data_IF_401342803912
#
_entry.id   IF_401342803912
#
_cell.length_a   1.000
_cell.length_b   1.000
_cell.length_c   1.000
_cell.angle_alpha   90.00
_cell.angle_beta   90.00
_cell.angle_gamma   90.00
#
_symmetry.space_group_name_H-M   'P 1'
#
loop_
_entity.id
_entity.type
_entity.pdbx_description
1 polymer ?
#
# COMPACT_ATOMS: atom_id res chain seq x y z
N UNK A 1 54.11 -22.14 -2.14
CA UNK A 1 52.82 -21.94 -1.40
C UNK A 1 51.80 -21.08 -1.52
N UNK A 2 50.92 -21.44 -2.61
CA UNK A 2 50.07 -20.55 -3.66
C UNK A 2 48.65 -20.77 -2.14
N UNK A 3 48.03 -19.81 -1.82
CA UNK A 3 46.81 -20.31 -0.98
C UNK A 3 45.47 -20.79 -1.64
N UNK A 4 44.58 -21.34 -0.76
CA UNK A 4 43.84 -22.49 -1.32
C UNK A 4 42.76 -21.16 -2.08
N UNK A 5 42.38 -21.22 -3.11
CA UNK A 5 41.54 -20.56 -3.45
C UNK A 5 39.66 -20.79 -3.29
N UNK A 6 39.19 -20.66 -2.14
CA UNK A 6 37.67 -20.60 -1.88
C UNK A 6 37.04 -20.80 -3.22
N UNK A 7 36.97 -21.25 -4.21
CA UNK A 7 35.76 -21.86 -4.79
C UNK A 7 34.37 -21.64 -4.32
N UNK A 8 33.84 -21.24 -3.65
CA UNK A 8 32.55 -21.88 -3.36
C UNK A 8 31.94 -22.47 -4.68
N UNK A 9 31.82 -23.42 -5.07
CA UNK A 9 30.91 -23.92 -6.06
C UNK A 9 29.29 -23.86 -5.63
N UNK A 10 28.98 -22.86 -6.54
CA UNK A 10 27.38 -22.10 -6.20
C UNK A 10 26.79 -23.12 -6.93
N UNK A 11 25.61 -23.96 -6.34
CA UNK A 11 24.89 -24.38 -6.90
C UNK A 11 23.90 -23.66 -8.19
N UNK A 12 23.76 -24.19 -9.21
CA UNK A 12 23.50 -23.45 -10.39
C UNK A 12 21.45 -22.97 -9.78
N UNK A 13 21.04 -23.41 -8.73
CA UNK A 13 19.85 -22.47 -8.45
C UNK A 13 20.57 -21.51 -7.35
N UNK A 14 21.35 -21.23 -7.02
CA UNK A 14 22.03 -20.43 -6.01
C UNK A 14 22.47 -19.31 -6.69
N UNK A 15 23.11 -19.61 -8.30
CA UNK A 15 23.59 -18.63 -8.92
C UNK A 15 22.49 -17.57 -9.64
N UNK A 16 21.37 -18.65 -10.35
CA UNK A 16 19.85 -17.76 -10.49
C UNK A 16 19.38 -17.16 -9.40
N UNK A 17 19.70 -17.21 -8.13
CA UNK A 17 18.96 -16.56 -7.50
C UNK A 17 19.62 -15.19 -6.58
N UNK A 18 21.25 -15.04 -7.04
CA UNK A 18 21.65 -14.16 -7.13
C UNK A 18 21.69 -12.96 -8.49
N UNK A 19 21.30 -13.77 -9.00
CA UNK A 19 21.64 -12.97 -10.64
C UNK A 19 20.38 -12.29 -10.62
N UNK A 20 19.35 -12.78 -10.28
CA UNK A 20 17.79 -12.45 -9.55
C UNK A 20 17.25 -11.34 -8.83
N UNK A 21 18.80 -11.51 -7.60
CA UNK A 21 18.51 -10.49 -6.91
C UNK A 21 18.97 -9.11 -7.27
N UNK A 22 20.06 -8.98 -7.78
CA UNK A 22 20.91 -8.15 -8.62
C UNK A 22 20.00 -7.24 -9.66
N UNK A 23 19.26 -7.92 -10.75
CA UNK A 23 17.97 -7.33 -11.17
C UNK A 23 17.04 -6.90 -10.69
N UNK A 24 16.65 -7.20 -9.35
CA UNK A 24 15.73 -6.97 -8.88
C UNK A 24 15.99 -5.45 -8.40
N UNK A 25 17.46 -5.33 -7.71
CA UNK A 25 17.94 -4.09 -7.01
C UNK A 25 18.59 -3.28 -7.84
N UNK A 26 18.71 -3.42 -9.44
CA UNK A 26 18.60 -2.48 -10.57
C UNK A 26 17.97 -2.23 -11.19
N UNK A 27 16.77 -2.85 -11.14
CA UNK A 27 15.08 -2.66 -11.47
C UNK A 27 14.75 -1.55 -10.03
N UNK A 28 15.10 -1.59 -8.89
CA UNK A 28 14.45 -1.10 -8.05
C UNK A 28 15.02 0.57 -8.01
N UNK A 29 16.32 0.45 -8.43
CA UNK A 29 17.15 1.64 -8.15
C UNK A 29 16.15 2.54 -9.67
N UNK A 30 15.67 2.07 -10.18
CA UNK A 30 15.15 3.25 -11.77
C UNK A 30 13.65 3.96 -11.19
N UNK A 31 13.03 3.04 -10.02
CA UNK A 31 12.03 3.55 -9.81
C UNK A 31 11.79 5.29 -10.28
N UNK A 32 11.24 5.97 -10.16
CA UNK A 32 10.83 7.16 -10.81
C UNK A 32 10.45 8.15 -9.12
N UNK A 33 10.42 7.29 -7.87
CA UNK A 33 9.99 7.82 -6.88
C UNK A 33 11.24 7.56 -5.74
N UNK A 34 11.62 8.22 -4.96
CA UNK A 34 12.94 8.29 -4.07
C UNK A 34 12.14 7.44 -3.33
N UNK A 35 11.31 7.41 -2.53
CA UNK A 35 11.10 6.60 -1.26
C UNK A 35 10.53 4.82 -2.12
N UNK A 36 9.49 5.02 -2.72
CA UNK A 36 9.68 3.26 -3.30
C UNK A 36 11.27 2.87 -3.74
N UNK A 37 12.04 3.64 -4.40
CA UNK A 37 13.60 3.14 -4.42
C UNK A 37 13.63 2.59 -3.07
N UNK A 38 13.82 3.37 -2.16
CA UNK A 38 14.53 3.01 -0.91
C UNK A 38 13.83 1.48 -0.14
N UNK A 39 12.26 1.25 -0.03
CA UNK A 39 11.34 0.93 0.24
C UNK A 39 11.60 -0.26 -0.40
N UNK A 40 11.65 -0.28 -2.16
CA UNK A 40 12.21 -2.01 -2.45
C UNK A 40 13.45 -2.70 -2.17
N UNK A 41 14.52 -1.43 -2.20
CA UNK A 41 15.51 -1.87 -2.00
C UNK A 41 15.57 -2.70 -0.34
N UNK A 42 15.14 -2.25 0.50
CA UNK A 42 15.03 -2.87 1.44
C UNK A 42 14.33 -4.41 1.75
N UNK A 43 12.64 -4.15 1.16
CA UNK A 43 11.86 -5.21 0.84
C UNK A 43 12.91 -6.13 0.42
N UNK A 44 13.16 -5.82 -0.89
CA UNK A 44 13.80 -7.04 -1.61
C UNK A 44 14.82 -7.95 -0.83
N UNK A 45 15.91 -7.23 -0.11
CA UNK A 45 16.94 -7.69 0.60
C UNK A 45 16.21 -8.37 1.72
N UNK A 46 15.52 -7.87 2.59
CA UNK A 46 15.19 -9.04 3.98
C UNK A 46 13.95 -9.71 3.08
N UNK A 47 13.46 -9.92 2.29
CA UNK A 47 12.81 -11.28 1.43
C UNK A 47 13.73 -12.30 1.34
N UNK A 48 15.03 -11.88 0.22
CA UNK A 48 15.99 -12.93 -0.15
C UNK A 48 16.56 -13.06 1.61
N UNK A 49 17.13 -12.83 2.23
CA UNK A 49 18.02 -13.35 3.55
C UNK A 49 16.85 -13.90 4.71
N UNK A 50 15.27 -13.82 4.28
CA UNK A 50 14.59 -14.60 5.07
C UNK A 50 14.76 -16.05 4.15
N UNK A 51 14.74 -16.16 3.15
CA UNK A 51 14.98 -17.45 2.45
C UNK A 51 16.34 -17.72 2.61
N UNK A 52 17.29 -17.21 3.15
CA UNK A 52 18.50 -17.88 3.18
C UNK A 52 18.51 -19.28 4.23
N UNK A 53 19.40 -20.22 4.38
CA UNK A 53 19.51 -21.21 5.22
C UNK A 53 20.16 -20.62 5.88
N UNK A 54 19.42 -20.91 7.36
CA UNK A 54 19.79 -20.56 8.56
C UNK A 54 21.23 -21.65 9.30
N UNK A 55 22.15 -21.09 9.16
CA UNK A 55 22.76 -22.73 9.91
C UNK A 55 22.46 -22.85 11.05
N UNK A 56 22.16 -21.85 11.93
CA UNK A 56 21.75 -21.86 13.18
C UNK A 56 20.62 -22.65 13.32
N UNK A 57 19.45 -22.49 12.00
CA UNK A 57 18.76 -23.08 12.51
C UNK A 57 17.92 -24.81 12.59
N UNK A 58 19.44 -25.05 12.22
CA UNK A 58 19.85 -26.79 11.75
C UNK A 58 19.14 -27.33 12.80
N UNK A 59 19.31 -27.14 14.15
CA UNK A 59 19.77 -27.69 15.21
C UNK A 59 18.46 -27.63 16.14
N UNK A 60 17.24 -26.28 16.01
CA UNK A 60 16.14 -25.86 17.07
C UNK A 60 15.29 -27.08 16.75
N UNK A 61 14.87 -27.55 15.55
CA UNK A 61 13.30 -27.73 15.55
C UNK A 61 13.53 -28.89 15.06
N UNK A 62 13.78 -30.12 15.00
CA UNK A 62 13.39 -31.31 14.89
C UNK A 62 11.60 -31.56 14.14
N UNK A 63 11.07 -31.06 15.39
CA UNK A 63 9.05 -31.06 15.60
C UNK A 63 7.75 -30.71 14.53
N UNK A 64 8.44 -29.81 13.61
CA UNK A 64 7.81 -29.59 12.78
C UNK A 64 8.43 -29.67 11.38
N UNK A 65 8.80 -30.93 11.07
CA UNK A 65 9.61 -30.69 9.49
C UNK A 65 8.79 -31.94 9.14
N UNK A 66 7.12 -31.98 9.18
CA UNK A 66 6.40 -32.98 8.05
C UNK A 66 5.37 -32.36 7.52
N UNK A 67 6.11 -32.17 5.84
CA UNK A 67 5.30 -31.12 5.01
C UNK A 67 6.01 -29.73 4.29
N UNK A 68 7.51 -30.16 3.58
CA UNK A 68 7.55 -29.87 2.18
C UNK A 68 8.26 -30.42 1.86
N UNK A 69 8.83 -31.47 1.04
CA UNK A 69 8.97 -33.01 0.29
C UNK A 69 10.22 -32.22 -0.27
N UNK A 70 10.29 -31.21 -0.30
CA UNK A 70 11.82 -30.75 -1.68
C UNK A 70 12.43 -29.23 -1.63
N UNK A 71 13.29 -28.84 -0.74
CA UNK A 71 13.65 -27.48 -0.21
C UNK A 71 14.00 -26.95 -2.14
N UNK A 72 14.27 -27.72 -3.23
CA UNK A 72 14.33 -27.13 -4.42
C UNK A 72 13.07 -26.62 -4.78
N UNK A 73 12.15 -27.50 -4.62
CA UNK A 73 10.67 -27.31 -5.53
C UNK A 73 9.91 -25.44 -4.18
N UNK A 74 10.14 -25.57 -3.29
CA UNK A 74 10.22 -24.09 -2.61
C UNK A 74 10.87 -23.14 -3.24
N UNK A 75 12.38 -23.43 -3.58
CA UNK A 75 12.86 -22.16 -4.15
C UNK A 75 12.37 -21.86 -5.20
N UNK A 76 11.96 -22.72 -6.47
CA UNK A 76 11.89 -22.62 -8.00
C UNK A 76 10.46 -22.12 -7.57
N UNK A 77 9.39 -22.08 -6.50
CA UNK A 77 8.08 -21.14 -5.92
C UNK A 77 8.46 -19.99 -6.16
N UNK A 78 9.48 -19.33 -5.03
CA UNK A 78 9.75 -18.33 -4.37
C UNK A 78 10.82 -17.89 -5.61
N UNK A 79 11.69 -18.29 -6.51
CA UNK A 79 11.83 -17.55 -7.41
C UNK A 79 10.75 -17.40 -8.77
N UNK A 80 9.88 -18.15 -8.63
CA UNK A 80 8.93 -17.11 -9.89
C UNK A 80 8.18 -16.19 -9.41
N UNK A 81 7.63 -16.43 -8.00
CA UNK A 81 7.17 -15.16 -7.25
C UNK A 81 8.13 -14.15 -7.33
N UNK A 82 9.53 -14.17 -7.39
CA UNK A 82 10.50 -13.12 -7.63
C UNK A 82 10.84 -12.56 -8.89
N UNK A 83 10.65 -13.43 -10.04
CA UNK A 83 10.53 -12.74 -11.41
C UNK A 83 9.48 -12.11 -11.84
N UNK A 84 7.90 -12.68 -10.96
CA UNK A 84 6.58 -11.91 -10.86
C UNK A 84 6.79 -10.49 -10.72
N UNK A 85 7.84 -10.44 -9.20
CA UNK A 85 8.43 -9.23 -8.90
C UNK A 85 9.14 -8.03 -9.95
N UNK A 86 10.09 -8.86 -10.32
CA UNK A 86 11.30 -8.29 -11.35
C UNK A 86 10.35 -7.57 -12.50
N UNK A 87 9.37 -8.20 -13.18
CA UNK A 87 8.01 -8.01 -14.46
C UNK A 87 7.47 -6.69 -13.87
N UNK A 88 7.29 -6.77 -12.71
CA UNK A 88 5.91 -5.50 -11.70
C UNK A 88 6.90 -4.22 -12.45
N UNK A 89 8.33 -4.68 -11.98
CA UNK A 89 9.14 -3.77 -11.70
C UNK A 89 9.39 -2.99 -13.22
N UNK A 90 9.83 -3.83 -14.16
CA UNK A 90 10.47 -3.40 -15.46
C UNK A 90 9.09 -2.61 -15.99
N UNK A 91 7.70 -3.31 -15.59
CA UNK A 91 6.71 -2.48 -16.65
C UNK A 91 5.94 -0.95 -15.74
N UNK A 92 6.59 -0.77 -14.32
CA UNK A 92 6.51 0.29 -13.75
C UNK A 92 7.44 1.11 -14.22
N UNK A 93 9.12 0.82 -14.38
CA UNK A 93 10.02 1.32 -15.18
C UNK A 93 9.91 2.15 -16.60
N UNK A 94 9.05 1.48 -17.00
CA UNK A 94 9.28 1.42 -18.57
C UNK A 94 7.59 2.48 -18.99
N UNK A 95 7.00 2.68 -17.68
CA UNK A 95 5.97 3.56 -17.62
C UNK A 95 4.48 3.58 -16.77
N UNK A 96 4.28 2.23 -17.32
CA UNK A 96 2.76 1.40 -17.38
C UNK A 96 2.45 1.93 -16.08
N UNK A 97 0.77 2.85 -15.76
CA UNK A 97 0.51 3.63 -15.09
C UNK A 97 -0.36 2.35 -13.75
N UNK A 98 -0.33 1.03 -14.30
CA UNK A 98 -1.23 0.23 -13.63
C UNK A 98 -0.03 -0.37 -12.60
N UNK A 99 1.16 -1.19 -13.27
CA UNK A 99 2.37 -1.47 -12.55
C UNK A 99 2.74 -0.46 -11.74
N UNK A 100 2.65 0.89 -12.14
CA UNK A 100 3.56 2.25 -11.40
C UNK A 100 2.52 2.56 -10.11
N UNK A 101 1.64 2.54 -10.37
CA UNK A 101 0.53 2.76 -9.37
C UNK A 101 0.89 1.30 -7.99
N UNK A 102 0.82 0.19 -8.13
CA UNK A 102 1.03 -0.97 -7.53
C UNK A 102 1.94 -0.50 -6.50
N UNK A 103 2.91 -0.28 -7.21
CA UNK A 103 5.08 -0.02 -7.00
C UNK A 103 4.37 0.88 -5.60
N UNK A 104 3.74 2.31 -5.91
CA UNK A 104 3.79 3.12 -5.36
C UNK A 104 2.48 2.88 -3.93
N UNK A 105 1.91 2.07 -4.04
CA UNK A 105 0.86 1.74 -3.02
C UNK A 105 1.40 0.65 -2.18
N UNK A 106 2.32 -0.01 -2.74
CA UNK A 106 3.15 -0.79 -1.71
C UNK A 106 4.63 0.40 -0.86
N UNK A 107 5.22 0.95 -1.85
CA UNK A 107 6.09 2.18 -0.99
C UNK A 107 5.13 2.15 -0.07
N UNK A 108 3.87 3.13 -0.38
CA UNK A 108 3.60 4.48 0.76
C UNK A 108 2.70 3.28 2.11
N UNK A 109 2.64 1.72 2.05
CA UNK A 109 1.82 1.20 2.92
C UNK A 109 0.34 1.08 2.97
N UNK A 110 -0.41 1.10 1.57
CA UNK A 110 -1.09 0.85 1.36
C UNK A 110 -2.00 -0.66 1.47
N UNK A 111 -0.89 -1.40 0.29
CA UNK A 111 -0.89 -2.55 0.50
C UNK A 111 1.03 -3.36 1.08
N UNK A 112 0.69 -4.26 1.27
CA UNK A 112 1.97 -5.09 1.19
C UNK A 112 2.57 -5.08 2.88
N UNK A 113 3.15 -5.78 3.29
CA UNK A 113 4.09 -5.39 4.51
C UNK A 113 4.36 -4.12 5.30
N UNK A 114 4.55 -3.02 4.56
CA UNK A 114 4.52 -1.96 5.29
C UNK A 114 3.13 -1.17 5.89
N UNK A 115 1.62 -1.86 5.20
CA UNK A 115 0.83 -1.53 5.63
C UNK A 115 0.48 -1.94 7.19
N UNK A 116 0.92 -3.54 7.53
CA UNK A 116 0.87 -3.64 9.05
C UNK A 116 1.65 -2.78 9.63
N UNK A 117 3.10 -3.04 9.28
CA UNK A 117 4.26 -1.89 10.11
C UNK A 117 3.69 -0.52 10.18
N UNK A 118 2.74 0.00 9.39
CA UNK A 118 2.56 1.19 9.79
C UNK A 118 1.02 1.32 10.80
N UNK A 119 0.33 -0.33 10.74
CA UNK A 119 -0.78 0.08 11.05
C UNK A 119 -0.49 -0.85 12.74
N UNK A 120 0.49 -1.43 12.48
CA UNK A 120 1.19 -1.76 14.49
C UNK A 120 1.63 -0.42 15.25
N UNK A 121 1.62 0.12 14.79
CA UNK A 121 1.89 1.47 15.31
C UNK A 121 0.84 2.70 15.61
N UNK A 122 -0.49 2.02 15.23
CA UNK A 122 -2.08 2.62 15.00
C UNK A 122 -2.40 1.84 16.40
N UNK A 123 -2.34 0.47 16.50
CA UNK A 123 -2.55 -0.69 17.71
C UNK A 123 -1.88 -0.48 19.21
N UNK A 124 -0.62 0.23 18.89
CA UNK A 124 -0.27 0.44 20.34
C UNK A 124 -0.36 1.87 21.32
N UNK A 125 -0.57 1.21 22.57
CA UNK A 125 -1.56 2.31 23.58
C UNK A 125 -0.57 3.58 23.78
N UNK A 126 -1.28 4.83 23.67
CA UNK A 126 -0.55 5.96 23.95
C UNK A 126 0.07 5.64 25.29
N UNK A 127 1.31 5.74 25.51
CA UNK A 127 2.15 5.84 26.66
C UNK A 127 2.94 4.59 26.60
N UNK A 128 2.68 3.75 25.94
CA UNK A 128 3.67 2.49 25.76
C UNK A 128 5.18 2.51 25.56
N UNK A 129 5.55 3.46 25.18
CA UNK A 129 6.71 3.68 24.37
C UNK A 129 7.58 4.14 24.95
N UNK A 130 7.71 5.17 26.34
CA UNK A 130 8.38 5.89 27.32
C UNK A 130 8.68 5.09 28.13
N UNK A 131 8.00 3.62 28.72
CA UNK A 131 8.71 3.33 30.13
C UNK A 131 8.58 1.66 30.39
N UNK A 132 9.26 0.95 30.18
CA UNK A 132 9.41 -0.09 30.45
C UNK A 132 9.14 -0.82 31.65
N UNK A 133 9.46 0.00 32.47
CA UNK A 133 9.56 -0.05 34.13
C UNK A 133 8.06 0.35 34.70
N UNK A 134 7.02 0.51 33.96
CA UNK A 134 5.59 0.31 34.98
C UNK A 134 4.63 -1.27 34.80
N UNK A 135 5.93 -1.72 33.90
CA UNK A 135 4.50 -3.24 34.10
C UNK A 135 4.68 -4.07 35.41
N UNK A 136 4.50 -3.41 36.21
CA UNK A 136 4.41 -3.79 37.70
C UNK A 136 2.99 -3.05 38.74
N UNK A 137 2.14 -2.41 38.00
CA UNK A 137 1.51 -1.95 39.15
C UNK A 137 0.30 -0.54 38.55
N UNK A 138 -0.50 -1.61 37.46
CA UNK A 138 -1.43 -1.30 37.10
C UNK A 138 -2.74 -2.60 37.09
N UNK A 139 -3.72 -2.27 37.99
CA UNK A 139 -4.46 -3.52 38.18
C UNK A 139 -5.46 -3.70 36.76
N UNK A 140 -5.05 -4.69 36.23
CA UNK A 140 -6.03 -5.40 34.51
C UNK A 140 -7.29 -5.17 34.78
N UNK A 141 -7.44 -3.92 34.27
CA UNK A 141 -9.20 -3.46 34.07
C UNK A 141 -9.00 -4.09 32.84
N UNK A 142 -9.79 -5.68 33.16
CA UNK A 142 -9.64 -5.99 31.53
C UNK A 142 -10.69 -5.00 30.62
N UNK A 143 -10.00 -5.09 29.31
CA UNK A 143 -10.91 -4.41 28.21
C UNK A 143 -12.63 -4.39 28.78
N UNK A 144 -13.62 -3.51 28.62
CA UNK A 144 -14.87 -3.70 28.87
C UNK A 144 -15.49 -4.97 28.40
N UNK A 145 -15.04 -4.54 26.97
CA UNK A 145 -15.45 -6.22 26.46
C UNK A 145 -15.51 -7.34 26.38
N UNK A 146 -13.44 -7.55 26.82
CA UNK A 146 -13.01 -8.49 27.26
C UNK A 146 -13.63 -9.51 28.85
N UNK A 147 -14.23 -8.60 29.44
CA UNK A 147 -14.72 -9.17 30.79
C UNK A 147 -15.90 -9.74 30.61
N UNK A 148 -16.80 -8.94 29.51
CA UNK A 148 -18.24 -9.25 29.31
C UNK A 148 -18.22 -10.52 28.01
N UNK A 149 -17.34 -10.89 27.72
CA UNK A 149 -17.43 -12.52 26.98
C UNK A 149 -16.55 -13.21 27.46
N UNK A 150 -15.70 -12.85 28.32
CA UNK A 150 -15.06 -13.76 29.64
C UNK A 150 -14.00 -14.69 28.61
N UNK A 151 -13.20 -13.71 27.56
CA UNK A 151 -12.20 -14.22 26.26
C UNK A 151 -11.07 -13.32 26.43
N UNK A 152 -9.95 -13.65 26.47
CA UNK A 152 -9.05 -12.86 26.63
C UNK A 152 -7.99 -12.83 25.18
N UNK A 153 -9.08 -12.72 24.04
CA UNK A 153 -8.68 -12.68 22.69
C UNK A 153 -7.98 -11.23 22.25
N UNK A 154 -6.85 -11.46 21.79
CA UNK A 154 -6.44 -10.14 20.99
C UNK A 154 -6.90 -9.17 20.55
N UNK A 155 -7.94 -9.25 19.83
CA UNK A 155 -8.61 -8.61 19.15
C UNK A 155 -9.90 -7.94 20.03
N UNK A 156 -9.84 -8.34 21.01
CA UNK A 156 -11.20 -7.91 21.75
C UNK A 156 -10.49 -6.63 22.72
N UNK A 157 -9.34 -6.51 22.83
CA UNK A 157 -8.98 -5.52 23.57
C UNK A 157 -9.11 -4.49 22.94
N UNK A 158 -9.47 -3.84 22.41
CA UNK A 158 -9.62 -2.68 21.02
C UNK A 158 -11.00 -2.13 21.37
N UNK A 159 -12.32 -3.03 22.00
CA UNK A 159 -13.29 -2.34 21.76
C UNK A 159 -14.08 -1.63 23.59
N UNK A 160 -15.06 -1.01 23.58
CA UNK A 160 -15.89 -1.03 24.62
C UNK A 160 -16.73 -1.96 24.82
N UNK A 161 -17.89 -1.65 26.04
CA UNK A 161 -18.52 -2.59 26.25
C UNK A 161 -19.78 -1.87 24.91
N UNK A 162 -20.87 -2.97 24.92
CA UNK A 162 -21.68 -2.27 24.05
C UNK A 162 -22.40 -1.11 24.46
N UNK A 163 -23.01 -0.41 23.84
CA UNK A 163 -23.70 1.05 24.28
C UNK A 163 -25.14 1.09 23.21
N UNK A 164 -26.61 0.75 23.86
CA UNK A 164 -27.61 0.96 23.40
C UNK A 164 -27.60 2.42 22.92
N UNK A 165 -27.42 2.44 21.55
CA UNK A 165 -27.88 3.82 20.44
C UNK A 165 -29.66 3.53 20.16
N UNK A 166 -30.49 2.50 19.86
CA UNK A 166 -31.82 2.98 19.60
C UNK A 166 -32.36 1.44 20.39
N UNK A 167 -33.44 1.43 21.01
CA UNK A 167 -34.41 0.35 21.13
C UNK A 167 -33.88 -1.09 20.93
N UNK A 168 -33.45 -1.85 21.30
CA UNK A 168 -32.73 -3.41 20.34
C UNK A 168 -31.81 -3.17 20.15
N UNK A 169 -31.21 -1.92 19.50
CA UNK A 169 -29.72 -1.87 18.54
C UNK A 169 -28.51 -1.29 19.79
N UNK A 170 -26.89 -2.47 19.64
CA UNK A 170 -26.30 -1.71 20.09
C UNK A 170 -24.95 -1.71 19.43
N UNK A 171 -24.21 -0.75 19.73
CA UNK A 171 -23.11 -0.54 19.40
C UNK A 171 -21.61 -0.53 19.95
N UNK A 172 -21.12 -1.00 19.19
CA UNK A 172 -19.75 -1.48 19.80
C UNK A 172 -18.86 -0.68 19.28
N UNK A 173 -18.03 0.50 19.50
CA UNK A 173 -17.28 1.26 19.85
C UNK A 173 -15.71 0.67 20.25
N UNK A 174 -14.78 0.84 19.35
CA UNK A 174 -13.19 1.53 19.44
C UNK A 174 -13.24 1.89 20.84
N UNK A 175 -12.42 1.49 21.58
CA UNK A 175 -12.15 1.54 23.09
C UNK A 175 -11.45 2.79 23.06
N UNK A 176 -11.96 4.29 23.73
CA UNK A 176 -10.91 5.32 24.31
C UNK A 176 -9.47 5.63 24.67
N UNK A 177 -9.19 4.15 24.96
CA UNK A 177 -7.20 3.60 25.16
C UNK A 177 -7.02 3.83 24.19
N UNK A 178 -7.39 4.19 22.87
CA UNK A 178 -7.00 3.53 20.95
C UNK A 178 -7.49 4.66 21.04
N UNK A 179 -7.05 6.15 20.94
CA UNK A 179 -7.48 7.04 20.57
C UNK A 179 -7.25 7.51 18.80
N UNK A 180 -5.75 7.28 18.71
CA UNK A 180 -5.36 6.76 17.57
C UNK A 180 -6.03 6.47 16.28
N UNK A 181 -6.19 5.00 16.47
CA UNK A 181 -7.07 4.34 15.85
C UNK A 181 -8.60 4.49 15.62
N UNK A 182 -9.13 4.85 16.58
CA UNK A 182 -10.75 5.76 17.02
C UNK A 182 -10.75 6.99 15.46
N UNK A 183 -9.83 7.61 15.91
CA UNK A 183 -9.43 9.07 14.97
C UNK A 183 -9.47 8.50 13.59
N UNK A 184 -8.44 7.70 13.14
CA UNK A 184 -8.53 7.43 11.67
C UNK A 184 -9.58 6.63 11.36
N UNK A 185 -10.31 5.79 12.23
CA UNK A 185 -11.04 5.22 11.52
C UNK A 185 -12.61 6.16 11.54
N UNK A 186 -12.79 7.02 12.46
CA UNK A 186 -13.73 7.60 12.54
C UNK A 186 -13.94 8.82 10.85
N UNK A 187 -12.29 9.28 10.68
CA UNK A 187 -12.54 10.35 9.57
C UNK A 187 -12.55 9.29 8.10
N UNK A 188 -12.20 8.47 8.66
CA UNK A 188 -11.54 7.63 7.06
C UNK A 188 -13.68 7.54 6.73
N UNK A 189 -14.35 6.87 7.70
CA UNK A 189 -15.73 6.73 7.24
C UNK A 189 -16.33 8.07 6.54
N UNK A 190 -15.98 9.40 7.27
CA UNK A 190 -16.41 10.41 7.49
C UNK A 190 -16.42 11.07 5.71
N UNK A 191 -14.84 10.76 5.62
CA UNK A 191 -14.06 10.99 4.14
C UNK A 191 -14.50 9.89 3.04
N UNK A 192 -15.28 8.84 3.35
CA UNK A 192 -15.05 7.64 2.33
C UNK A 192 -14.33 7.36 1.75
N UNK A 193 -12.78 7.48 2.41
CA UNK A 193 -11.68 7.04 1.75
C UNK A 193 -11.73 5.40 1.68
N UNK A 194 -11.65 4.78 0.65
CA UNK A 194 -11.11 3.15 0.40
C UNK A 194 -10.22 2.77 -0.61
N UNK A 195 -9.61 1.52 -0.68
CA UNK A 195 -8.74 0.84 -1.62
C UNK A 195 -10.12 0.45 -2.79
N UNK A 196 -10.91 -0.03 -2.12
CA UNK A 196 -11.92 -0.77 -2.48
C UNK A 196 -13.39 -1.08 -2.10
N UNK A 197 -14.10 -1.72 -1.35
CA UNK A 197 -15.68 -1.89 -0.65
C UNK A 197 -14.82 -0.99 0.66
N UNK A 198 -15.80 0.11 0.69
CA UNK A 198 -15.88 1.45 1.76
C UNK A 198 -16.63 0.94 2.79
N UNK A 199 -15.64 1.27 4.25
CA UNK A 199 -16.44 0.92 5.26
C UNK A 199 -17.58 1.81 5.61
N UNK A 200 -18.77 1.14 5.92
CA UNK A 200 -19.72 1.98 6.09
C UNK A 200 -20.26 2.91 7.44
N UNK A 201 -19.51 1.89 8.41
CA UNK A 201 -19.92 2.58 10.16
C UNK A 201 -18.30 2.26 10.54
N UNK A 202 -18.21 3.83 11.75
CA UNK A 202 -16.90 3.38 12.04
C UNK A 202 -17.09 2.18 13.48
N UNK A 203 -18.37 1.84 13.62
CA UNK A 203 -18.54 0.90 14.88
C UNK A 203 -19.59 -0.36 14.53
N UNK A 204 -19.42 -1.36 14.83
CA UNK A 204 -20.01 -2.25 14.98
C UNK A 204 -21.62 -2.33 15.87
N UNK A 205 -22.65 -2.81 14.60
CA UNK A 205 -24.20 -2.62 15.21
C UNK A 205 -24.54 -4.42 15.44
N UNK A 206 -24.63 -4.61 16.30
CA UNK A 206 -24.90 -5.84 17.10
C UNK A 206 -26.21 -5.85 17.62
N UNK A 207 -27.41 -6.65 17.33
CA UNK A 207 -28.73 -6.94 18.59
C UNK A 207 -28.21 -7.54 19.73
N UNK A 208 -28.35 -7.43 20.55
CA UNK A 208 -28.24 -7.94 22.02
C UNK A 208 -29.02 -9.63 22.12
N UNK A 209 -30.32 -9.10 21.82
CA UNK A 209 -31.47 -10.21 21.45
C UNK A 209 -31.19 -10.96 20.39
N UNK A 210 -31.54 -12.69 20.36
CA UNK A 210 -31.68 -13.05 19.10
C UNK A 210 -33.09 -12.98 18.48
N UNK A 211 -33.66 -13.63 17.56
CA UNK A 211 -34.84 -13.55 16.69
C UNK A 211 -35.72 -14.33 17.79
N UNK A 212 -36.02 -14.55 18.96
CA UNK A 212 -36.43 -15.21 19.75
C UNK A 212 -36.75 -14.68 21.30
N UNK A 213 -36.19 -12.92 21.02
CA UNK A 213 -35.91 -12.60 22.20
C UNK A 213 -34.73 -12.75 23.32
N UNK A 214 -34.03 -13.97 23.37
CA UNK A 214 -33.39 -14.82 24.14
C UNK A 214 -31.89 -13.79 23.94
N UNK A 215 -31.16 -14.00 24.81
CA UNK A 215 -29.83 -13.04 25.29
C UNK A 215 -28.50 -13.52 23.76
N UNK A 216 -28.25 -13.00 23.04
CA UNK A 216 -27.19 -13.52 21.66
C UNK A 216 -26.20 -14.46 22.77
N UNK A 217 -25.78 -15.66 22.24
CA UNK A 217 -25.08 -16.66 22.10
C UNK A 217 -23.36 -16.23 22.31
N UNK A 218 -22.67 -16.47 23.51
CA UNK A 218 -21.48 -15.41 23.23
C UNK A 218 -20.81 -15.57 22.52
N UNK A 219 -20.61 -17.12 21.62
CA UNK A 219 -20.19 -17.66 20.59
C UNK A 219 -20.15 -16.76 18.95
N UNK A 220 -21.65 -16.54 19.28
CA UNK A 220 -21.75 -15.52 17.74
C UNK A 220 -21.48 -14.19 18.12
N UNK A 221 -22.01 -13.71 19.24
CA UNK A 221 -21.69 -12.16 19.57
C UNK A 221 -19.84 -12.16 19.29
N UNK A 222 -18.96 -13.00 20.09
CA UNK A 222 -17.59 -12.76 19.61
C UNK A 222 -17.34 -13.23 17.90
N UNK A 223 -17.98 -14.18 17.21
CA UNK A 223 -17.65 -13.87 15.95
C UNK A 223 -18.25 -12.93 14.89
N UNK A 224 -19.13 -12.32 15.52
CA UNK A 224 -19.48 -11.15 14.88
C UNK A 224 -18.73 -9.89 15.08
N UNK A 225 -17.74 -9.88 16.05
CA UNK A 225 -17.04 -8.65 16.43
C UNK A 225 -15.61 -9.10 15.46
N UNK A 226 -15.58 -10.27 15.51
CA UNK A 226 -14.05 -11.17 14.81
C UNK A 226 -14.35 -10.61 13.39
N UNK A 227 -15.65 -11.02 13.02
CA UNK A 227 -15.82 -10.89 11.97
C UNK A 227 -15.95 -9.13 11.23
N UNK A 228 -16.32 -8.48 11.95
CA UNK A 228 -15.80 -7.01 12.03
C UNK A 228 -14.60 -6.13 12.19
N UNK A 229 -13.88 -6.75 12.84
CA UNK A 229 -12.13 -6.36 12.93
C UNK A 229 -11.54 -6.38 12.00
N UNK A 230 -11.66 -8.33 11.27
CA UNK A 230 -11.16 -8.45 10.21
C UNK A 230 -11.71 -8.03 8.96
N UNK A 231 -12.75 -7.73 8.89
CA UNK A 231 -12.81 -6.45 7.76
C UNK A 231 -12.48 -5.08 7.33
N UNK A 232 -12.70 -4.51 9.52
CA UNK A 232 -11.92 -3.20 9.45
C UNK A 232 -10.95 -3.02 8.88
N UNK A 233 -9.78 -3.81 9.84
CA UNK A 233 -8.57 -3.99 9.77
C UNK A 233 -7.90 -4.03 8.49
N UNK A 234 -8.44 -4.88 7.80
CA UNK A 234 -8.21 -5.51 6.35
C UNK A 234 -8.51 -4.22 5.16
N UNK A 235 -9.24 -3.16 6.03
CA UNK A 235 -9.61 -1.88 5.18
C UNK A 235 -9.43 -0.53 5.51
N UNK A 236 -8.71 -0.14 6.82
CA UNK A 236 -8.26 0.23 7.56
C UNK A 236 -6.48 0.41 6.54
N UNK A 237 -6.70 2.52 6.31
CA UNK A 237 -5.73 2.96 5.77
C UNK A 237 -4.89 3.55 6.59
N UNK A 238 -4.10 2.93 6.88
CA UNK A 238 -3.41 3.56 8.25
C UNK A 238 -2.25 4.79 8.13
N UNK A 239 -2.09 6.11 9.42
CA UNK A 239 -1.74 7.07 8.66
C UNK A 239 -0.37 7.14 8.05
N UNK A 240 0.45 8.20 7.23
CA UNK A 240 1.57 8.14 7.19
C UNK A 240 2.58 8.81 8.12
N UNK A 241 3.81 8.68 8.12
CA UNK A 241 4.86 9.53 9.01
C UNK A 241 4.67 10.83 8.60
N UNK A 242 4.62 12.03 9.23
CA UNK A 242 4.73 13.50 9.31
C UNK A 242 5.43 13.47 7.89
N UNK A 243 6.67 13.17 8.12
CA UNK A 243 7.73 13.67 6.82
C UNK A 243 7.65 13.09 5.75
N UNK A 244 6.92 12.44 5.38
CA UNK A 244 6.41 11.75 3.96
C UNK A 244 5.69 12.27 3.35
N UNK A 245 4.62 12.43 4.76
CA UNK A 245 3.23 13.05 4.21
C UNK A 245 3.64 14.63 3.54
N UNK A 246 4.24 15.29 4.58
CA UNK A 246 4.44 16.80 4.15
C UNK A 246 5.26 16.67 2.66
N UNK A 247 5.82 16.08 2.45
CA UNK A 247 6.69 15.58 1.13
C UNK A 247 6.32 15.30 0.03
N UNK A 248 5.02 14.15 0.17
CA UNK A 248 4.16 14.05 -0.36
C UNK A 248 3.19 15.08 -1.00
N UNK A 249 3.06 15.84 -0.01
CA UNK A 249 1.74 17.07 -0.07
C UNK A 249 2.40 18.43 -0.96
N UNK A 250 3.69 18.09 -0.13
CA UNK A 250 4.80 19.36 -1.40
C UNK A 250 4.77 19.25 -2.98
N UNK A 251 4.72 17.86 -3.22
CA UNK A 251 4.91 17.43 -4.65
C UNK A 251 3.68 17.02 -5.35
N UNK A 252 2.52 17.20 -4.95
CA UNK A 252 1.38 17.49 -4.90
C UNK A 252 0.87 18.85 -5.62
N UNK A 253 1.38 20.11 -4.51
CA UNK A 253 1.09 21.51 -4.78
C UNK A 253 2.29 21.37 -5.49
N UNK A 254 3.24 20.92 -5.99
CA UNK A 254 4.12 21.42 -6.80
C UNK A 254 5.53 22.21 -6.66
N UNK A 255 5.36 22.69 -5.33
CA UNK A 255 6.60 23.27 -4.51
C UNK A 255 7.62 22.78 -4.64
N UNK A 256 7.88 21.26 -4.24
CA UNK A 256 8.98 20.23 -4.51
C UNK A 256 8.46 20.14 -6.06
N UNK A 257 9.89 20.18 -7.08
CA UNK A 257 9.84 19.62 -8.28
C UNK A 257 10.39 18.14 -8.00
N UNK A 258 9.32 17.33 -9.19
CA UNK A 258 9.75 16.08 -9.27
C UNK A 258 10.95 15.85 -9.99
N UNK A 259 12.17 15.98 -9.69
CA UNK A 259 13.46 15.33 -10.12
C UNK A 259 14.14 13.85 -9.90
N UNK A 260 12.97 13.29 -9.62
CA UNK A 260 13.64 11.89 -9.41
C UNK A 260 13.65 10.82 -10.86
N UNK A 261 14.16 10.98 -11.66
CA UNK A 261 14.15 10.21 -12.80
C UNK A 261 15.48 9.74 -13.32
N UNK A 262 16.29 8.41 -12.68
CA UNK A 262 17.26 8.19 -12.53
C UNK A 262 17.66 7.58 -13.99
N UNK A 263 18.25 7.76 -14.47
CA UNK A 263 18.71 7.55 -16.47
C UNK A 263 19.41 5.89 -15.82
N UNK A 264 18.95 4.64 -17.09
CA UNK A 264 19.20 3.56 -16.61
C UNK A 264 20.78 3.64 -16.78
N UNK A 265 21.31 3.04 -16.19
CA UNK A 265 22.82 2.52 -17.05
C UNK A 265 22.76 1.72 -17.92
N UNK A 266 23.74 2.15 -19.32
CA UNK A 266 24.42 1.29 -20.53
C UNK A 266 24.78 0.26 -19.85
N UNK A 267 24.45 -1.10 -20.79
CA UNK A 267 25.48 -1.88 -20.28
C UNK A 267 26.88 -2.06 -20.49
N UNK A 268 27.60 -2.50 -19.52
CA UNK A 268 28.95 -2.50 -19.84
C UNK A 268 29.36 -3.79 -20.92
N UNK A 269 30.24 -3.53 -22.21
CA UNK A 269 29.95 -4.17 -23.06
C UNK A 269 29.25 -4.57 -24.09
N UNK A 270 27.84 -3.48 -24.40
CA UNK A 270 27.34 -3.77 -26.06
C UNK A 270 28.57 -2.69 -27.04
N UNK A 271 29.34 -3.75 -26.83
CA UNK A 271 30.06 -3.99 -28.51
C UNK A 271 28.78 -4.28 -29.50
N UNK A 272 28.17 -3.77 -30.37
CA UNK A 272 27.08 -4.03 -31.31
C UNK A 272 26.91 -5.60 -31.69
N UNK A 273 26.19 -6.62 -31.30
CA UNK A 273 25.93 -7.72 -31.27
C UNK A 273 26.20 -7.55 -32.40
N UNK A 274 26.67 -8.27 -33.13
CA UNK A 274 26.60 -8.80 -34.64
C UNK A 274 25.18 -8.94 -35.05
N UNK A 275 24.26 -8.89 -35.92
CA UNK A 275 22.79 -8.99 -36.35
C UNK A 275 22.79 -10.37 -36.67
N UNK A 276 23.88 -11.02 -36.83
CA UNK A 276 23.63 -12.36 -36.38
C UNK A 276 23.40 -12.90 -35.25
N UNK A 277 24.59 -12.21 -33.99
CA UNK A 277 24.52 -12.98 -32.63
C UNK A 277 23.34 -12.44 -31.80
N UNK A 278 22.57 -11.45 -32.59
CA UNK A 278 21.20 -10.70 -32.03
C UNK A 278 19.85 -11.65 -32.52
N UNK A 279 20.19 -12.40 -33.61
CA UNK A 279 19.18 -13.62 -34.16
C UNK A 279 19.38 -14.61 -33.94
N UNK A 280 20.34 -15.01 -32.90
CA UNK A 280 20.86 -16.42 -32.61
C UNK A 280 20.23 -16.40 -31.57
N UNK A 281 20.43 -15.31 -30.39
CA UNK A 281 19.54 -15.04 -29.10
C UNK A 281 18.14 -15.00 -28.92
N UNK A 282 17.52 -14.91 -30.33
CA UNK A 282 16.68 -14.95 -30.59
C UNK A 282 16.00 -16.00 -31.14
N UNK A 283 16.50 -16.72 -31.41
CA UNK A 283 15.79 -18.11 -31.99
C UNK A 283 16.15 -18.86 -30.75
N UNK A 284 17.47 -18.92 -30.07
CA UNK A 284 17.48 -19.71 -28.63
C UNK A 284 16.30 -18.77 -27.72
N UNK A 285 15.57 -18.04 -27.68
CA UNK A 285 14.73 -18.00 -27.30
C UNK A 285 13.26 -18.37 -27.29
N UNK A 286 13.26 -18.13 -28.79
CA UNK A 286 12.15 -18.94 -29.30
C UNK A 286 12.33 -20.59 -29.22
N UNK A 287 13.26 -21.66 -29.13
CA UNK A 287 13.60 -22.42 -29.23
C UNK A 287 12.88 -23.46 -27.38
N UNK A 288 13.19 -22.35 -26.60
CA UNK A 288 13.21 -22.50 -25.00
C UNK A 288 11.49 -22.25 -24.71
N UNK A 289 10.86 -21.58 -25.79
CA UNK A 289 9.65 -21.50 -25.83
C UNK A 289 9.43 -20.40 -24.10
N UNK A 290 10.52 -19.94 -24.23
CA UNK A 290 10.00 -18.55 -23.33
C UNK A 290 9.43 -17.25 -23.83
N UNK A 291 8.17 -17.26 -23.14
CA UNK A 291 7.30 -16.53 -23.41
C UNK A 291 7.72 -15.10 -23.21
N UNK A 292 8.40 -14.52 -23.83
CA UNK A 292 8.84 -13.18 -23.43
C UNK A 292 7.80 -12.49 -22.59
N UNK A 293 8.35 -11.88 -21.76
CA UNK A 293 7.57 -10.93 -20.35
C UNK A 293 7.07 -9.72 -21.06
N UNK A 294 5.46 -9.73 -21.11
CA UNK A 294 5.11 -8.07 -21.53
C UNK A 294 6.17 -6.69 -21.30
N UNK A 295 6.99 -7.36 -20.30
CA UNK A 295 8.18 -5.76 -20.32
C UNK A 295 9.32 -5.92 -21.04
N UNK A 296 9.34 -7.02 -21.63
CA UNK A 296 10.65 -7.30 -22.53
C UNK A 296 10.12 -7.53 -24.12
N UNK A 297 8.85 -7.91 -24.75
CA UNK A 297 8.56 -7.44 -25.63
C UNK A 297 9.01 -6.11 -26.71
N UNK A 298 8.69 -5.81 -27.49
CA UNK A 298 9.58 -4.85 -28.86
C UNK A 298 8.52 -3.74 -28.56
N UNK A 299 8.49 -2.43 -28.29
CA UNK A 299 7.42 -1.48 -28.67
C UNK A 299 6.95 -1.60 -30.49
N UNK A 300 5.67 -2.09 -29.91
CA UNK A 300 4.73 -1.57 -31.20
C UNK A 300 3.89 -2.17 -30.72
N UNK A 301 3.18 -2.51 -30.38
CA UNK A 301 1.88 -3.19 -30.44
C UNK A 301 1.22 -2.41 -29.07
N UNK A 302 1.79 -1.71 -28.40
CA UNK A 302 1.29 -1.26 -26.68
C UNK A 302 2.55 0.16 -26.24
N UNK A 303 1.66 1.07 -26.63
CA UNK A 303 2.44 2.42 -26.25
C UNK A 303 3.17 2.62 -24.89
N UNK A 304 4.54 2.42 -24.56
CA UNK A 304 4.70 2.61 -23.34
C UNK A 304 5.00 4.12 -23.38
N UNK A 305 3.82 4.42 -22.37
CA UNK A 305 3.99 5.61 -21.80
C UNK A 305 5.18 6.41 -21.42
N UNK A 306 5.92 7.41 -21.58
CA UNK A 306 6.84 8.28 -21.65
C UNK A 306 6.17 8.77 -19.70
N UNK A 307 7.16 8.67 -18.43
CA UNK A 307 7.04 9.10 -17.24
C UNK A 307 6.99 10.93 -17.14
N UNK A 308 5.92 11.44 -17.36
CA UNK A 308 6.12 12.63 -16.94
C UNK A 308 5.78 13.21 -15.65
N UNK A 309 6.06 14.18 -15.51
CA UNK A 309 6.28 14.57 -13.95
C UNK A 309 4.34 15.21 -13.85
N UNK A 310 3.56 15.68 -14.39
CA UNK A 310 2.11 15.43 -14.68
C UNK A 310 1.30 14.24 -14.08
N UNK A 311 2.27 13.06 -14.68
CA UNK A 311 1.37 11.97 -14.87
C UNK A 311 1.67 11.52 -13.10
N UNK A 312 2.61 11.57 -12.75
CA UNK A 312 3.28 11.57 -11.04
C UNK A 312 2.65 12.38 -10.71
N UNK A 313 2.34 13.89 -10.75
CA UNK A 313 1.73 14.30 -9.71
C UNK A 313 0.38 13.78 -9.68
N UNK A 314 -0.38 13.13 -10.57
CA UNK A 314 -2.01 12.59 -10.55
C UNK A 314 -1.52 11.35 -9.95
N UNK A 315 -0.46 10.54 -9.32
CA UNK A 315 0.02 9.39 -8.98
C UNK A 315 0.02 9.50 -7.62
N UNK A 316 0.96 10.54 -7.11
CA UNK A 316 0.89 11.00 -5.89
C UNK A 316 -0.55 12.01 -5.12
N UNK A 317 -1.46 12.67 -5.92
CA UNK A 317 -2.87 12.98 -5.50
C UNK A 317 -3.42 11.87 -5.20
N UNK A 318 -3.62 10.64 -5.71
CA UNK A 318 -4.54 9.69 -5.36
C UNK A 318 -3.40 9.01 -4.32
N UNK A 319 -2.35 8.82 -4.28
CA UNK A 319 -2.18 7.94 -3.23
C UNK A 319 -2.60 9.39 -1.34
N UNK A 320 -1.93 10.65 -2.08
CA UNK A 320 -2.51 11.97 -0.87
C UNK A 320 -3.97 11.46 -0.32
N UNK A 321 -4.67 11.56 -1.37
CA UNK A 321 -5.83 11.25 -0.91
C UNK A 321 -6.46 10.14 -0.52
N UNK A 322 -5.61 8.85 -0.45
CA UNK A 322 -5.77 7.70 0.67
C UNK A 322 -4.80 7.89 1.97
N UNK A 323 -4.33 9.09 2.02
CA UNK A 323 -3.37 9.13 3.03
C UNK A 323 -3.70 10.36 4.29
N UNK A 324 -3.75 9.67 5.16
CA UNK A 324 -3.71 10.36 6.58
C UNK A 324 -2.62 11.09 7.34
N UNK A 325 -2.22 12.18 8.02
CA UNK A 325 -1.26 12.66 8.66
C UNK A 325 -1.80 12.22 10.13
N UNK A 326 -1.76 12.10 11.46
CA UNK A 326 -2.09 12.39 12.73
C UNK A 326 -1.34 13.25 13.22
N UNK A 327 -1.91 14.48 14.02
CA UNK A 327 -1.91 15.50 14.49
C UNK A 327 -1.92 15.10 15.86
N UNK A 328 -1.34 15.77 16.99
CA UNK A 328 -2.31 15.75 18.20
C UNK A 328 -2.74 17.22 18.53
N UNK A 329 -3.70 17.71 19.01
CA UNK A 329 -3.75 19.30 18.79
C UNK A 329 -3.92 18.94 20.36
N UNK A 330 -2.98 19.83 20.92
CA UNK A 330 -2.69 20.28 22.50
C UNK A 330 -3.99 20.63 22.68
N UNK A 331 -4.44 21.67 22.06
CA UNK A 331 -5.73 22.57 22.74
C UNK A 331 -6.96 21.92 23.13
N UNK A 332 -6.90 20.73 22.39
CA UNK A 332 -8.60 20.14 22.83
C UNK A 332 -7.90 18.55 22.92
N UNK A 333 -6.79 18.48 23.84
CA UNK A 333 -5.93 17.14 23.64
C UNK A 333 -6.45 15.98 23.49
N UNK A 334 -6.67 15.67 22.06
CA UNK A 334 -7.14 15.09 20.86
C UNK A 334 -6.27 14.91 19.75
N UNK A 335 -5.98 13.50 19.50
CA UNK A 335 -5.85 13.27 18.15
C UNK A 335 -6.78 13.56 16.81
N UNK A 336 -5.90 14.44 16.09
CA UNK A 336 -6.75 15.01 14.96
C UNK A 336 -6.11 14.07 13.34
N UNK A 337 -7.09 13.86 12.72
CA UNK A 337 -6.70 13.36 11.85
C UNK A 337 -6.99 14.07 10.14
N UNK A 338 -5.79 14.65 10.04
CA UNK A 338 -5.36 15.15 8.59
C UNK A 338 -5.35 14.53 7.28
N UNK A 339 -6.67 14.43 6.25
CA UNK A 339 -6.39 13.69 4.95
C UNK A 339 -5.82 14.23 3.70
N UNK A 340 -5.57 14.25 2.87
CA UNK A 340 -5.56 14.67 1.66
C UNK A 340 -6.29 15.02 0.81
N UNK A 341 -6.73 16.12 0.31
CA UNK A 341 -7.73 16.72 -0.66
C UNK A 341 -7.43 17.01 -1.51
N UNK A 342 -8.08 16.29 -2.96
CA UNK A 342 -7.71 16.64 -4.70
C UNK A 342 -8.16 18.02 -4.94
N UNK A 343 -9.03 18.57 -3.80
CA UNK A 343 -9.10 20.03 -4.46
C UNK A 343 -7.85 20.95 -4.95
N UNK A 344 -6.90 20.78 -4.16
CA UNK A 344 -5.67 21.46 -4.38
C UNK A 344 -5.09 20.66 -5.06
N UNK A 345 -5.57 19.97 -6.31
CA UNK A 345 -4.96 19.53 -7.41
C UNK A 345 -5.61 20.62 -8.68
N UNK A 346 -6.23 21.91 -8.37
CA UNK A 346 -7.06 22.03 -9.49
C UNK A 346 -7.57 20.91 -10.49
N UNK A 347 -7.32 20.09 -10.19
CA UNK A 347 -8.26 18.41 -11.41
C UNK A 347 -9.54 18.57 -10.86
N UNK A 348 -10.03 19.10 -9.86
CA UNK A 348 -11.75 19.54 -10.24
C UNK A 348 -11.82 19.88 -11.12
N UNK A 349 -12.96 19.70 -12.60
CA UNK A 349 -12.75 19.71 -13.62
C UNK A 349 -12.17 21.17 -14.11
N UNK A 350 -10.95 20.82 -15.31
CA UNK A 350 -11.09 22.36 -15.68
C UNK A 350 -11.71 23.47 -16.22
N UNK A 351 -12.82 23.75 -15.10
CA UNK A 351 -13.16 25.38 -15.98
C UNK A 351 -12.47 25.91 -16.13
N UNK A 352 -11.68 25.94 -17.39
CA UNK A 352 -10.98 26.80 -17.54
C UNK A 352 -12.09 28.16 -17.57
N UNK A 353 -11.66 29.43 -16.89
CA UNK A 353 -12.37 30.31 -17.52
C UNK A 353 -12.61 30.17 -18.33
N UNK A 354 -14.05 29.81 -18.71
CA UNK A 354 -14.08 30.00 -20.26
C UNK A 354 -14.28 31.51 -20.75
N UNK A 355 -13.61 31.86 -21.76
CA UNK A 355 -13.66 33.35 -21.95
C UNK A 355 -14.28 33.75 -22.36
N UNK A 356 -15.72 34.67 -21.26
CA UNK A 356 -16.85 35.16 -21.69
C UNK A 356 -16.93 35.90 -22.90
N UNK A 357 -15.73 36.36 -23.50
CA UNK A 357 -15.84 37.20 -24.81
C UNK A 357 -15.88 35.71 -25.77
N UNK A 358 -16.15 34.49 -25.66
CA UNK A 358 -15.92 33.79 -26.75
C UNK A 358 -17.70 33.51 -26.47
N UNK A 359 -18.45 33.05 -25.51
CA UNK A 359 -19.41 33.12 -25.38
C UNK A 359 -20.95 34.47 -25.61
N UNK A 360 -19.76 35.82 -25.51
CA UNK A 360 -21.13 36.74 -25.53
C UNK A 360 -21.34 36.64 -26.92
N UNK A 361 -23.20 36.60 -26.35
CA UNK A 361 -24.25 36.59 -27.41
C UNK A 361 -24.76 35.02 -27.32
N UNK A 362 -24.20 33.55 -26.63
CA UNK A 362 -25.08 32.84 -25.75
C UNK A 362 -25.63 32.61 -24.61
N UNK A 363 -26.94 32.39 -24.37
CA UNK A 363 -27.34 32.20 -23.29
C UNK A 363 -26.87 31.07 -22.72
N UNK A 364 -27.17 30.27 -21.71
CA UNK A 364 -26.53 29.29 -20.41
C UNK A 364 -27.50 28.25 -21.33
N UNK A 365 -28.60 28.38 -21.70
CA UNK A 365 -29.20 26.86 -22.87
C UNK A 365 -28.89 27.01 -24.36
N UNK A 366 -27.39 27.76 -24.50
CA UNK A 366 -27.21 27.43 -25.90
C UNK A 366 -28.01 28.35 -27.02
N UNK A 367 -28.79 28.80 -26.80
CA UNK A 367 -29.51 30.01 -27.97
C UNK A 367 -28.39 31.45 -28.52
N UNK A 368 -28.76 31.99 -29.15
CA UNK A 368 -27.82 32.83 -29.83
C UNK A 368 -29.41 34.27 -29.01
N UNK A 369 -29.07 35.12 -29.04
CA UNK A 369 -29.25 36.54 -28.34
C UNK A 369 -30.19 37.42 -30.00
N UNK A 370 -31.40 37.04 -30.04
CA UNK A 370 -31.58 37.93 -31.39
C UNK A 370 -31.19 39.31 -31.37
N UNK A 371 -30.83 40.02 -32.24
CA UNK A 371 -29.89 41.55 -32.29
C UNK A 371 -31.42 42.31 -32.20
N UNK A 372 -31.53 43.70 -31.92
CA UNK A 372 -32.75 44.02 -31.91
C UNK A 372 -32.92 44.22 -33.41
N UNK A 373 -34.04 44.18 -33.58
CA UNK A 373 -34.50 44.65 -35.02
C UNK A 373 -34.59 46.29 -34.73
N UNK A 374 -33.78 46.72 -35.96
CA UNK A 374 -33.94 48.38 -36.16
C UNK A 374 -35.20 48.01 -36.78
N UNK A 375 -35.67 49.06 -36.00
CA UNK A 375 -37.35 49.98 -36.72
C UNK A 375 -36.52 50.89 -38.02
N UNK A 376 -37.87 50.42 -39.11
CA UNK A 376 -38.02 51.27 -40.01
C UNK A 376 -38.05 52.96 -39.51
N UNK A 377 -37.52 53.32 -40.36
CA UNK A 377 -37.53 54.88 -40.31
C UNK A 377 -39.00 55.29 -41.03
#
# INVERSE_FOLDING_TARGET
MPLPSLQQSFSTSQAKSIHLLRALLRESSYLPDANARSFFHTYILNRFRAYQPNPKARNTNRIKKKAISNPDARLSHVQRTAYKGLNLLRRANNGEPRPLWKVLLMAYGRIGKRRFDLLDNLLQKPGAASTEETLASAPTELAPLEGMYHSNKAWLKFFDAPKERLKGKYTISISNRYPRLKVVLTTQVQNRVALGRSMKRAFLETPINNIWERPMPIKRARNDVRRWYAFTMSRLLPHLPTEEWDTLHAMVIGEKRWKDRVVRRTPAGTNALSEEDHSLAVIDAGIRMDRLTKADMRCGQYDQHRITSHMMRRLYAKILSMSCKLKFDEARNRWEAQWGSFSHLGLSSMVVPVDDALFAGVTHKGTLLESPRKRPR
#
